data_IF_871978552141
#
_entry.id   IF_871978552141
#
_cell.length_a   1.000
_cell.length_b   1.000
_cell.length_c   1.000
_cell.angle_alpha   90.00
_cell.angle_beta   90.00
_cell.angle_gamma   90.00
#
_symmetry.space_group_name_H-M   'P 1'
#
loop_
_entity.id
_entity.type
_entity.pdbx_description
1 polymer ?
#
# COMPACT_ATOMS: atom_id res chain seq x y z
N UNK A 1 -18.87 55.47 -19.10
CA UNK A 1 -18.95 54.06 -19.07
C UNK A 1 -18.00 52.91 -19.54
N UNK A 2 -17.55 52.09 -18.36
CA UNK A 2 -16.81 51.84 -18.47
C UNK A 2 -17.25 50.02 -18.16
N UNK A 3 -17.29 49.50 -19.02
CA UNK A 3 -17.84 47.94 -19.28
C UNK A 3 -16.74 46.73 -18.85
N UNK A 4 -16.71 46.45 -17.26
CA UNK A 4 -15.96 45.45 -16.32
C UNK A 4 -16.18 44.46 -17.22
N UNK A 5 -15.07 43.67 -18.01
CA UNK A 5 -15.24 42.37 -18.60
C UNK A 5 -14.72 41.34 -16.60
N UNK A 6 -16.18 40.20 -16.56
CA UNK A 6 -16.07 39.54 -15.74
C UNK A 6 -15.29 38.17 -16.34
N UNK A 7 -13.94 37.99 -16.19
CA UNK A 7 -13.30 36.46 -16.41
C UNK A 7 -13.74 35.56 -15.43
N UNK A 8 -14.77 34.64 -15.72
CA UNK A 8 -15.17 33.15 -15.06
C UNK A 8 -13.81 32.63 -14.98
N UNK A 9 -13.10 32.42 -13.95
CA UNK A 9 -12.42 30.73 -13.75
C UNK A 9 -13.48 29.95 -13.76
N UNK A 10 -13.16 28.80 -14.74
CA UNK A 10 -13.70 27.40 -14.54
C UNK A 10 -12.76 26.48 -13.77
N UNK A 11 -12.96 26.39 -12.40
CA UNK A 11 -11.64 25.93 -11.74
C UNK A 11 -12.00 24.05 -12.74
N UNK A 12 -11.27 23.05 -12.63
CA UNK A 12 -11.38 22.08 -13.49
C UNK A 12 -11.29 21.20 -12.46
N UNK A 13 -12.56 20.52 -11.92
CA UNK A 13 -11.90 19.30 -10.64
C UNK A 13 -11.67 18.55 -11.15
N UNK A 14 -10.42 17.99 -10.84
CA UNK A 14 -9.85 16.39 -10.86
C UNK A 14 -10.67 15.74 -10.03
N UNK A 15 -11.29 14.51 -10.69
CA UNK A 15 -11.86 13.86 -9.89
C UNK A 15 -10.98 12.44 -10.07
N UNK A 16 -11.09 12.48 -8.82
CA UNK A 16 -9.50 11.44 -7.83
C UNK A 16 -10.25 9.90 -8.42
N UNK A 17 -9.31 9.26 -8.92
CA UNK A 17 -9.78 8.04 -9.53
C UNK A 17 -9.25 7.00 -8.36
N UNK A 18 -10.03 6.25 -8.30
CA UNK A 18 -9.98 4.90 -7.03
C UNK A 18 -9.38 4.00 -7.34
N UNK A 19 -7.71 4.17 -6.95
CA UNK A 19 -7.14 2.90 -6.90
C UNK A 19 -7.44 1.30 -6.46
N UNK A 20 -7.70 0.46 -7.46
CA UNK A 20 -7.66 -0.88 -7.15
C UNK A 20 -6.62 -1.66 -7.58
N UNK A 21 -6.00 -2.80 -6.53
CA UNK A 21 -5.31 -3.62 -7.21
C UNK A 21 -5.77 -5.07 -6.63
N UNK A 22 -5.42 -5.84 -7.57
CA UNK A 22 -5.58 -7.27 -7.03
C UNK A 22 -4.16 -7.54 -6.91
N UNK A 23 -3.78 -8.77 -6.29
CA UNK A 23 -2.53 -9.57 -5.64
C UNK A 23 -2.69 -10.66 -6.09
N UNK A 24 -2.90 -11.60 -6.93
CA UNK A 24 -3.13 -13.21 -7.00
C UNK A 24 -1.96 -13.97 -6.97
N UNK A 25 -1.95 -14.98 -6.51
CA UNK A 25 -1.39 -16.87 -6.35
C UNK A 25 -0.49 -16.36 -5.68
N UNK A 26 -0.58 -15.25 -4.42
CA UNK A 26 0.42 -15.21 -3.16
C UNK A 26 0.71 -16.44 -2.50
N UNK A 27 1.54 -16.24 -1.62
CA UNK A 27 2.12 -17.16 -0.41
C UNK A 27 2.19 -15.94 0.50
N UNK A 28 0.88 -15.55 1.19
CA UNK A 28 0.47 -14.51 2.36
C UNK A 28 0.86 -15.14 3.60
N UNK A 29 1.67 -14.62 4.41
CA UNK A 29 1.62 -14.55 5.54
C UNK A 29 0.84 -13.50 6.65
N UNK A 30 0.03 -13.81 7.22
CA UNK A 30 -1.15 -13.21 7.78
C UNK A 30 -0.89 -13.58 9.27
N UNK A 31 -1.18 -12.84 10.00
CA UNK A 31 -2.42 -12.84 11.58
C UNK A 31 -3.90 -13.32 11.97
N UNK A 32 -3.73 -14.06 11.97
CA UNK A 32 -5.43 -14.18 12.69
C UNK A 32 -5.34 -13.85 13.91
N UNK A 33 -6.07 -12.79 14.10
CA UNK A 33 -6.86 -12.38 15.50
C UNK A 33 -7.42 -13.25 16.35
N UNK A 34 -8.26 -13.91 14.97
CA UNK A 34 -9.73 -15.22 15.95
C UNK A 34 -8.83 -16.51 16.70
N UNK A 35 -7.94 -16.48 16.12
CA UNK A 35 -6.88 -17.70 16.68
C UNK A 35 -5.51 -17.50 17.30
N UNK A 36 -5.72 -16.33 17.32
CA UNK A 36 -4.26 -15.57 17.88
C UNK A 36 -3.05 -16.37 17.24
N UNK A 37 -2.52 -16.25 16.09
CA UNK A 37 -1.37 -17.12 15.80
C UNK A 37 -0.96 -16.41 14.38
N UNK A 38 -0.14 -16.56 13.61
CA UNK A 38 0.43 -16.62 12.06
C UNK A 38 -0.56 -17.65 11.77
N UNK A 39 -0.82 -17.31 10.16
CA UNK A 39 -1.47 -18.25 9.12
C UNK A 39 -0.49 -18.19 8.03
N UNK A 40 -0.53 -18.78 7.12
CA UNK A 40 -0.07 -19.27 5.92
C UNK A 40 -1.04 -19.68 5.00
N UNK A 41 -1.42 -18.35 4.12
CA UNK A 41 -2.33 -18.65 2.94
C UNK A 41 -1.94 -18.99 1.76
N UNK A 42 -1.48 -20.50 1.14
CA UNK A 42 -1.08 -20.19 -0.19
C UNK A 42 -2.31 -20.82 -1.31
N UNK A 43 -1.69 -19.93 -2.32
CA UNK A 43 -2.64 -19.58 -3.34
C UNK A 43 -3.83 -18.64 -3.22
N UNK A 44 -3.37 -17.33 -2.43
CA UNK A 44 -3.97 -16.57 -2.02
C UNK A 44 -4.13 -14.93 -2.51
N UNK A 45 -5.16 -14.28 -2.52
CA UNK A 45 -5.14 -12.99 -3.52
C UNK A 45 -5.79 -11.68 -2.06
N UNK A 46 -4.89 -10.67 -1.86
CA UNK A 46 -4.92 -9.46 -1.61
C UNK A 46 -5.57 -8.44 -2.43
N UNK A 47 -7.13 -7.64 -2.21
CA UNK A 47 -7.23 -6.83 -2.70
C UNK A 47 -6.91 -5.65 -1.95
N UNK A 48 -6.41 -4.67 -2.87
CA UNK A 48 -5.77 -3.62 -1.96
C UNK A 48 -7.05 -2.48 -2.84
N UNK A 49 -7.11 -1.40 -2.16
CA UNK A 49 -8.40 -0.38 -2.63
C UNK A 49 -7.77 0.71 -1.90
N UNK A 50 -7.83 2.28 -2.68
CA UNK A 50 -7.52 3.24 -2.21
C UNK A 50 -6.33 3.38 -1.09
N UNK A 51 -5.39 2.91 -0.94
CA UNK A 51 -4.17 2.13 -0.07
C UNK A 51 -4.34 1.54 0.60
N UNK A 52 -5.83 0.73 0.97
CA UNK A 52 -6.33 0.25 2.27
C UNK A 52 -6.64 -1.62 1.72
N UNK A 53 -5.56 -2.87 2.85
CA UNK A 53 -6.02 -3.84 1.92
C UNK A 53 -8.22 -4.02 2.48
N UNK A 54 -8.67 -4.50 1.60
CA UNK A 54 -9.80 -4.26 1.47
C UNK A 54 -10.28 -5.49 1.68
N UNK A 55 -9.65 -6.64 1.23
CA UNK A 55 -9.74 -8.38 1.67
C UNK A 55 -8.50 -8.50 1.32
N UNK A 56 -8.75 -9.85 2.34
CA UNK A 56 -7.92 -11.12 1.98
C UNK A 56 -8.52 -12.46 1.65
N UNK A 57 -8.47 -13.10 0.56
CA UNK A 57 -8.95 -14.35 0.61
C UNK A 57 -7.73 -15.16 0.49
N UNK A 58 -8.60 -16.57 0.75
CA UNK A 58 -7.61 -18.04 0.98
C UNK A 58 -7.43 -18.36 -0.74
N UNK A 59 -8.37 -18.14 -1.28
CA UNK A 59 -7.99 -18.52 -2.99
C UNK A 59 -7.66 -17.57 -3.64
N UNK A 60 -7.32 -17.53 -5.38
CA UNK A 60 -7.49 -16.54 -6.16
C UNK A 60 -8.20 -15.89 -6.86
N UNK A 61 -9.82 -16.53 -6.65
CA UNK A 61 -10.58 -16.13 -7.15
C UNK A 61 -11.65 -15.51 -6.60
N UNK A 62 -11.48 -14.17 -6.88
CA UNK A 62 -12.75 -13.20 -6.42
C UNK A 62 -14.32 -12.72 -7.40
N UNK A 63 -15.36 -13.64 -7.43
CA UNK A 63 -16.25 -13.23 -7.76
C UNK A 63 -16.53 -12.05 -8.30
N UNK A 64 -16.61 -10.85 -7.55
CA UNK A 64 -16.84 -9.15 -7.81
C UNK A 64 -15.72 -8.34 -7.41
N UNK A 65 -15.08 -7.81 -8.35
CA UNK A 65 -14.07 -6.34 -8.62
C UNK A 65 -14.59 -5.43 -8.77
N UNK A 66 -14.43 -4.21 -8.26
CA UNK A 66 -14.60 -3.18 -8.62
C UNK A 66 -14.16 -2.89 -10.17
N UNK A 67 -14.78 -2.19 -11.17
CA UNK A 67 -13.85 -1.93 -12.38
C UNK A 67 -12.90 -1.25 -12.51
N UNK A 68 -11.82 -1.01 -13.53
CA UNK A 68 -10.61 -1.06 -13.23
C UNK A 68 -9.69 -1.49 -12.34
N UNK A 69 -10.32 -2.60 -11.50
CA UNK A 69 -8.87 -3.15 -10.80
C UNK A 69 -7.46 -4.14 -11.87
N UNK A 70 -6.39 -3.24 -10.96
CA UNK A 70 -5.46 -3.76 -11.84
C UNK A 70 -5.23 -5.51 -11.59
N UNK A 71 -4.15 -6.05 -12.63
CA UNK A 71 -4.43 -7.83 -11.61
C UNK A 71 -2.63 -7.75 -12.26
N UNK A 72 -2.16 -8.06 -10.78
CA UNK A 72 -0.73 -8.25 -9.92
C UNK A 72 -0.51 -9.46 -9.93
N UNK A 73 0.13 -10.58 -11.14
CA UNK A 73 0.71 -11.88 -10.71
C UNK A 73 1.84 -12.03 -9.67
N UNK A 74 1.53 -12.05 -8.56
CA UNK A 74 2.91 -12.32 -7.72
C UNK A 74 3.10 -14.12 -7.16
N UNK A 75 2.99 -14.64 -7.75
CA UNK A 75 2.11 -16.26 -8.12
C UNK A 75 3.88 -16.48 -7.50
N UNK A 76 3.99 -17.65 -6.45
CA UNK A 76 5.10 -18.08 -6.05
C UNK A 76 6.04 -17.05 -5.11
N UNK A 77 5.56 -15.92 -4.75
CA UNK A 77 6.18 -15.00 -4.19
C UNK A 77 5.47 -14.81 -2.74
N UNK A 78 6.55 -14.50 -1.96
CA UNK A 78 5.79 -14.05 -0.10
C UNK A 78 5.33 -13.29 -0.45
N UNK A 79 4.20 -12.67 0.63
CA UNK A 79 3.96 -11.35 0.76
C UNK A 79 3.73 -11.26 2.50
N UNK A 80 4.42 -10.10 2.61
CA UNK A 80 4.27 -9.96 4.19
C UNK A 80 3.73 -8.94 4.67
N UNK A 81 3.05 -8.74 5.67
CA UNK A 81 3.03 -7.01 6.50
C UNK A 81 4.00 -6.42 6.41
N UNK A 82 3.98 -4.94 5.93
CA UNK A 82 5.35 -4.53 6.25
C UNK A 82 6.03 -4.33 7.66
N UNK A 83 7.26 -4.48 7.65
CA UNK A 83 8.45 -4.48 8.77
C UNK A 83 8.15 -3.00 9.82
N UNK A 84 7.48 -3.07 10.61
CA UNK A 84 7.79 -2.32 11.94
C UNK A 84 9.34 -2.06 12.52
N UNK A 85 10.20 -1.06 12.31
CA UNK A 85 10.98 -0.76 12.81
C UNK A 85 10.88 0.25 14.45
N UNK A 86 10.82 -0.27 15.36
CA UNK A 86 10.05 0.20 16.73
C UNK A 86 11.57 1.10 17.49
N UNK A 87 12.59 1.02 17.14
CA UNK A 87 13.40 1.26 17.84
C UNK A 87 14.69 1.65 16.77
N UNK A 88 15.24 3.04 16.06
CA UNK A 88 16.11 3.00 15.08
C UNK A 88 16.52 4.22 15.21
N UNK A 89 18.16 4.47 15.77
CA UNK A 89 19.09 5.58 15.74
C UNK A 89 19.22 6.26 14.36
N UNK A 90 18.24 6.88 13.61
CA UNK A 90 18.38 7.66 12.76
C UNK A 90 19.95 8.41 12.06
N UNK A 91 20.39 8.68 13.07
CA UNK A 91 21.52 9.56 13.14
C UNK A 91 22.77 8.49 13.28
N UNK A 92 22.89 7.56 13.74
CA UNK A 92 24.53 6.48 13.85
C UNK A 92 24.91 6.18 12.73
N UNK A 93 24.00 6.12 11.94
CA UNK A 93 25.30 5.96 10.50
C UNK A 93 25.90 7.40 9.53
N UNK A 94 25.09 8.38 9.97
CA UNK A 94 25.36 9.54 9.44
C UNK A 94 26.52 10.24 10.45
N UNK A 95 26.24 9.83 11.70
CA UNK A 95 27.30 10.38 12.60
C UNK A 95 28.90 9.82 12.55
N UNK A 96 28.18 8.36 12.80
CA UNK A 96 29.61 7.43 11.80
C UNK A 96 30.49 7.86 10.80
N UNK A 97 29.76 8.66 9.55
CA UNK A 97 30.28 8.59 8.72
C UNK A 97 31.19 9.80 8.55
N UNK A 98 30.54 11.27 9.13
CA UNK A 98 30.92 12.20 8.93
C UNK A 98 31.57 13.31 10.25
N UNK A 99 31.35 12.50 11.44
CA UNK A 99 31.60 12.84 12.48
C UNK A 99 32.35 11.96 13.49
N UNK A 100 32.93 11.24 13.02
CA UNK A 100 33.44 9.59 13.56
C UNK A 100 34.23 9.68 14.96
N UNK A 101 34.92 11.42 15.40
CA UNK A 101 35.96 11.93 16.55
C UNK A 101 35.65 13.02 17.07
N UNK A 102 34.02 13.23 16.68
CA UNK A 102 34.15 14.79 17.63
C UNK A 102 33.77 14.75 19.02
N UNK A 103 33.28 13.43 19.28
CA UNK A 103 32.72 12.85 20.75
C UNK A 103 33.79 12.03 21.30
N UNK A 104 35.49 12.52 21.34
CA UNK A 104 36.26 11.74 22.06
C UNK A 104 36.81 12.26 23.22
#
# INVERSE_FOLDING_TARGET
>A
MFVALLATRLATSTIAQASSFLFHGAITIAFDESASRMSVLRNSSLLVQNDHVASLNRNSVLSVLPSSTEYVDVTGKITTPGSINTHHLLGQTVFKTFAPNTLS
#
